data_IF_549889820758
#
_entry.id   IF_549889820758
#
_cell.length_a   1.000
_cell.length_b   1.000
_cell.length_c   1.000
_cell.angle_alpha   90.00
_cell.angle_beta   90.00
_cell.angle_gamma   90.00
#
_symmetry.space_group_name_H-M   'P 1'
#
loop_
_entity.id
_entity.type
_entity.pdbx_description
1 polymer ?
#
# COMPACT_ATOMS: atom_id res chain seq x y z
N UNK A 1 11.83 -17.26 -20.84
CA UNK A 1 13.33 -17.44 -21.55
C UNK A 1 14.40 -16.97 -21.08
N UNK A 2 14.06 -15.56 -21.22
CA UNK A 2 15.64 -14.66 -20.98
C UNK A 2 16.78 -14.80 -19.94
N UNK A 3 15.30 -14.89 -18.65
CA UNK A 3 16.86 -15.13 -17.31
C UNK A 3 17.15 -16.36 -17.13
N UNK A 4 17.14 -17.49 -17.97
CA UNK A 4 17.45 -18.76 -17.70
C UNK A 4 18.23 -19.08 -19.40
N UNK A 5 18.91 -18.03 -20.04
CA UNK A 5 19.78 -18.05 -21.23
C UNK A 5 20.80 -17.57 -20.47
N UNK A 6 21.79 -18.15 -21.41
CA UNK A 6 23.23 -17.49 -21.75
C UNK A 6 23.58 -16.00 -21.70
N UNK A 7 24.41 -15.14 -21.18
CA UNK A 7 24.21 -13.68 -21.08
C UNK A 7 24.59 -13.26 -22.63
N UNK A 8 25.45 -14.07 -23.43
CA UNK A 8 25.68 -13.90 -24.88
C UNK A 8 24.46 -14.05 -25.81
N UNK A 9 23.71 -14.85 -25.63
CA UNK A 9 22.39 -15.39 -26.21
C UNK A 9 21.40 -14.08 -26.12
N UNK A 10 21.35 -14.20 -24.89
CA UNK A 10 20.13 -12.44 -24.56
C UNK A 10 20.69 -11.46 -24.55
N UNK A 11 22.36 -10.97 -25.12
CA UNK A 11 22.93 -9.64 -25.47
C UNK A 11 22.58 -9.87 -26.92
N UNK A 12 22.62 -11.28 -27.79
CA UNK A 12 22.66 -11.29 -29.31
C UNK A 12 20.93 -11.01 -29.29
N UNK A 13 20.39 -11.17 -28.90
CA UNK A 13 18.75 -10.86 -29.19
C UNK A 13 18.14 -12.02 -29.93
N UNK A 14 19.17 -13.37 -29.58
CA UNK A 14 18.76 -15.04 -30.10
C UNK A 14 17.24 -15.32 -29.28
N UNK A 15 16.82 -14.83 -28.16
CA UNK A 15 15.94 -15.45 -26.97
C UNK A 15 15.00 -14.68 -26.97
N UNK A 16 14.02 -15.85 -28.00
CA UNK A 16 12.57 -15.30 -27.91
C UNK A 16 11.38 -16.33 -27.16
N UNK A 17 11.09 -17.11 -27.67
CA UNK A 17 10.43 -18.02 -26.44
C UNK A 17 11.08 -19.20 -26.06
N UNK A 18 12.56 -19.81 -26.40
CA UNK A 18 13.09 -20.38 -25.87
C UNK A 18 14.09 -20.27 -25.28
N UNK A 19 14.22 -20.84 -24.70
CA UNK A 19 15.66 -20.29 -23.93
C UNK A 19 17.08 -21.20 -24.44
N UNK A 20 18.00 -20.66 -24.90
CA UNK A 20 18.83 -21.21 -25.26
C UNK A 20 20.59 -20.90 -24.72
N UNK A 21 21.03 -22.06 -24.31
CA UNK A 21 21.99 -22.10 -23.41
C UNK A 21 21.41 -21.91 -21.58
N UNK A 22 21.04 -22.39 -21.16
CA UNK A 22 20.40 -23.01 -20.01
C UNK A 22 21.57 -22.21 -18.75
N UNK A 23 21.53 -21.76 -18.15
CA UNK A 23 22.50 -20.83 -17.28
C UNK A 23 21.81 -20.25 -16.05
N UNK A 24 22.19 -21.20 -14.52
CA UNK A 24 21.71 -20.51 -13.55
C UNK A 24 22.51 -19.58 -12.83
N UNK A 25 23.59 -19.73 -13.16
CA UNK A 25 24.73 -18.56 -12.68
C UNK A 25 24.28 -17.19 -12.16
N UNK A 26 23.45 -16.73 -13.07
CA UNK A 26 22.43 -15.01 -12.33
C UNK A 26 22.09 -15.62 -11.20
N UNK A 27 21.22 -16.75 -10.87
CA UNK A 27 20.11 -16.98 -9.82
C UNK A 27 20.87 -17.27 -8.74
N UNK A 28 22.09 -17.99 -8.87
CA UNK A 28 23.14 -18.21 -7.71
C UNK A 28 23.81 -16.99 -7.30
N UNK A 29 24.20 -16.00 -8.19
CA UNK A 29 24.97 -14.97 -8.09
C UNK A 29 23.64 -14.22 -7.12
N UNK A 30 22.74 -14.18 -7.32
CA UNK A 30 21.21 -13.39 -6.80
C UNK A 30 21.22 -13.80 -5.52
N UNK A 31 21.25 -15.04 -4.99
CA UNK A 31 21.11 -15.66 -3.57
C UNK A 31 22.52 -15.80 -3.09
N UNK A 32 23.56 -15.43 -3.56
CA UNK A 32 24.92 -15.34 -2.64
C UNK A 32 25.05 -13.50 -2.22
N UNK A 33 24.61 -12.92 -3.17
CA UNK A 33 24.29 -11.63 -2.54
C UNK A 33 23.07 -10.88 -1.21
N UNK A 34 23.06 -11.26 -0.73
CA UNK A 34 22.32 -11.38 0.46
C UNK A 34 21.25 -10.06 0.58
N UNK A 35 21.58 -9.13 -0.10
CA UNK A 35 20.85 -7.70 -0.49
C UNK A 35 19.91 -7.71 -1.20
N UNK A 36 19.72 -8.84 -2.22
CA UNK A 36 18.21 -9.26 -2.95
C UNK A 36 17.34 -10.04 -2.06
N UNK A 37 17.80 -10.49 -0.77
CA UNK A 37 16.60 -11.72 0.30
C UNK A 37 16.16 -10.05 1.35
N UNK A 38 17.46 -9.65 1.34
CA UNK A 38 17.11 -8.54 2.15
C UNK A 38 15.91 -7.48 1.91
N UNK A 39 16.39 -6.64 0.94
CA UNK A 39 14.86 -6.35 0.07
C UNK A 39 14.17 -6.83 -0.11
N UNK A 40 13.67 -8.46 -0.82
CA UNK A 40 12.21 -8.80 -0.76
C UNK A 40 11.69 -9.14 1.17
N UNK A 41 11.96 -9.48 2.06
CA UNK A 41 12.03 -9.53 3.71
C UNK A 41 11.16 -8.22 3.73
N UNK A 42 12.29 -7.23 3.75
CA UNK A 42 11.75 -5.56 3.53
C UNK A 42 10.52 -4.99 2.94
N UNK A 43 10.63 -5.59 1.87
CA UNK A 43 9.33 -5.05 0.49
C UNK A 43 8.13 -6.07 1.27
N UNK A 44 7.81 -7.13 2.07
CA UNK A 44 6.97 -7.85 1.83
C UNK A 44 6.38 -7.15 4.03
N UNK A 45 7.48 -6.80 4.91
CA UNK A 45 7.47 -6.13 6.05
C UNK A 45 6.74 -5.02 5.83
N UNK A 46 7.52 -3.93 5.24
CA UNK A 46 7.17 -2.69 4.87
C UNK A 46 5.22 -2.86 4.38
N UNK A 47 5.18 -3.65 3.49
CA UNK A 47 3.84 -3.95 2.63
C UNK A 47 2.87 -4.35 3.69
N UNK A 48 3.09 -5.08 4.61
CA UNK A 48 2.25 -5.58 5.87
C UNK A 48 1.86 -4.78 6.58
N UNK A 49 2.76 -3.48 7.12
CA UNK A 49 2.81 -2.73 8.12
C UNK A 49 1.69 -1.80 7.01
N UNK A 50 2.15 -1.19 5.97
CA UNK A 50 1.40 -0.27 5.11
C UNK A 50 -0.37 -0.52 5.39
N UNK A 51 -0.44 -2.08 4.73
CA UNK A 51 -1.66 -2.81 4.70
C UNK A 51 -2.60 -2.57 6.06
N UNK A 52 -2.07 -2.87 7.21
CA UNK A 52 -3.00 -2.66 8.46
C UNK A 52 -3.03 -1.52 8.66
N UNK A 53 -2.14 -0.79 8.71
CA UNK A 53 -2.32 0.86 9.09
C UNK A 53 -3.38 1.64 8.10
N UNK A 54 -3.04 1.17 6.77
CA UNK A 54 -4.00 2.41 5.78
C UNK A 54 -5.50 1.75 5.88
N UNK A 55 -5.66 0.00 6.54
CA UNK A 55 -6.86 -0.63 6.86
C UNK A 55 -8.13 -0.04 8.14
N UNK A 56 -6.87 0.38 9.22
CA UNK A 56 -6.94 0.87 10.41
C UNK A 56 -7.60 2.56 10.19
N UNK A 57 -6.76 3.00 9.60
CA UNK A 57 -7.25 4.15 9.30
C UNK A 57 -7.99 4.73 8.44
N UNK A 58 -8.37 4.12 7.17
CA UNK A 58 -9.71 3.71 6.18
C UNK A 58 -11.03 3.45 7.02
N UNK A 59 -10.88 2.69 8.28
CA UNK A 59 -11.84 1.80 9.12
C UNK A 59 -12.32 3.27 10.21
N UNK A 60 -11.37 3.60 10.55
CA UNK A 60 -11.67 4.95 11.56
C UNK A 60 -12.03 6.08 10.69
N UNK A 61 -12.15 6.42 9.67
CA UNK A 61 -12.56 7.62 8.70
C UNK A 61 -13.64 7.05 8.07
N UNK A 62 -14.18 5.71 7.51
CA UNK A 62 -15.48 5.36 7.30
C UNK A 62 -16.37 5.56 8.27
N UNK A 63 -16.46 4.88 9.20
CA UNK A 63 -17.46 4.16 10.37
C UNK A 63 -17.86 5.57 10.17
N UNK A 64 -17.90 6.95 11.14
CA UNK A 64 -18.31 7.75 10.67
C UNK A 64 -19.01 8.32 10.20
N UNK A 65 -18.50 8.34 9.27
CA UNK A 65 -19.12 8.76 7.74
C UNK A 65 -19.88 8.24 7.43
N UNK A 66 -20.15 7.05 7.50
CA UNK A 66 -21.04 6.40 7.23
C UNK A 66 -22.34 6.46 8.10
N UNK A 67 -22.46 6.97 8.98
CA UNK A 67 -23.39 7.39 10.38
C UNK A 67 -24.29 8.32 10.07
N UNK A 68 -25.49 8.18 9.77
CA UNK A 68 -26.54 9.32 9.49
C UNK A 68 -26.89 10.56 10.74
N UNK A 69 -26.68 10.10 11.92
CA UNK A 69 -26.10 10.89 12.83
C UNK A 69 -24.99 11.83 12.94
N UNK A 70 -24.16 11.54 12.37
CA UNK A 70 -22.73 12.63 12.46
C UNK A 70 -23.29 13.95 11.86
N UNK A 71 -23.15 15.07 12.46
CA UNK A 71 -23.24 15.96 12.08
C UNK A 71 -21.84 16.78 11.47
N UNK A 72 -22.49 16.86 10.11
CA UNK A 72 -21.09 18.02 9.11
C UNK A 72 -20.42 16.93 8.41
N UNK A 73 -21.34 15.47 8.35
CA UNK A 73 -21.11 14.01 7.30
C UNK A 73 -20.26 14.71 6.30
N UNK A 74 -20.90 15.53 5.61
CA UNK A 74 -20.98 15.95 3.92
C UNK A 74 -19.95 16.68 3.76
N UNK A 75 -19.28 17.85 4.97
CA UNK A 75 -18.66 19.07 5.07
C UNK A 75 -17.05 18.01 5.03
N UNK A 76 -16.91 17.01 6.05
CA UNK A 76 -16.02 16.11 6.17
C UNK A 76 -15.46 15.07 5.24
N UNK A 77 -16.64 14.45 4.68
CA UNK A 77 -16.24 14.01 3.12
C UNK A 77 -15.60 14.61 2.10
N UNK A 78 -16.73 15.83 1.99
CA UNK A 78 -15.81 16.68 0.93
C UNK A 78 -14.49 17.18 1.29
N UNK A 79 -13.82 17.04 2.42
CA UNK A 79 -12.56 17.56 2.67
C UNK A 79 -11.42 16.53 2.78
N UNK A 80 -11.58 15.36 3.11
CA UNK A 80 -11.37 13.76 2.97
C UNK A 80 -11.26 13.84 1.33
N UNK A 81 -12.11 14.23 0.24
CA UNK A 81 -11.84 13.83 -1.06
C UNK A 81 -10.99 15.16 -2.02
N UNK A 82 -10.98 15.86 -1.29
CA UNK A 82 -9.60 16.84 -1.74
C UNK A 82 -8.56 16.90 -2.10
N UNK A 83 -7.77 15.85 -1.52
CA UNK A 83 -6.62 15.04 -1.86
C UNK A 83 -6.31 14.33 -3.27
N UNK A 84 -7.58 13.76 -3.29
CA UNK A 84 -8.14 12.92 -4.28
C UNK A 84 -8.09 13.52 -5.91
N UNK A 85 -8.30 15.26 -6.01
CA UNK A 85 -8.45 15.89 -6.76
C UNK A 85 -7.09 16.70 -7.18
N UNK A 86 -7.13 17.31 -6.01
CA UNK A 86 -5.71 18.32 -6.00
C UNK A 86 -4.58 17.63 -5.52
N UNK A 87 -3.09 17.64 -6.09
CA UNK A 87 -2.14 17.05 -5.82
C UNK A 87 -0.86 18.83 -5.36
N UNK A 88 -0.20 18.46 -4.66
CA UNK A 88 0.85 19.85 -4.91
C UNK A 88 1.90 19.59 -5.92
N UNK A 89 1.51 18.37 -6.35
CA UNK A 89 3.08 17.92 -7.28
C UNK A 89 4.43 17.48 -6.59
N UNK A 90 5.31 16.73 -7.05
CA UNK A 90 6.61 16.11 -6.73
C UNK A 90 7.06 17.44 -6.11
N UNK A 91 8.47 18.50 -6.39
CA UNK A 91 9.04 19.32 -5.31
C UNK A 91 8.24 19.67 -4.30
N UNK A 92 7.02 20.35 -4.03
CA UNK A 92 6.58 20.94 -2.87
C UNK A 92 6.79 19.47 -1.30
N UNK A 93 5.99 18.40 -2.02
CA UNK A 93 6.06 17.14 -1.14
C UNK A 93 6.87 16.77 -0.77
N UNK A 94 8.26 16.77 -1.61
CA UNK A 94 10.06 16.48 -1.27
C UNK A 94 10.45 17.71 -0.27
N UNK A 95 10.19 19.18 -0.57
CA UNK A 95 10.47 20.02 0.57
C UNK A 95 9.94 19.61 2.05
N UNK A 96 8.31 19.63 1.81
CA UNK A 96 7.63 19.06 3.17
C UNK A 96 8.24 18.01 4.20
N UNK A 97 8.50 16.83 2.45
CA UNK A 97 9.08 15.24 3.90
C UNK A 97 10.54 15.68 4.53
N UNK A 98 11.33 16.41 3.65
CA UNK A 98 12.74 17.20 4.01
C UNK A 98 12.35 17.65 5.16
N UNK A 99 11.79 19.16 5.63
CA UNK A 99 10.91 19.60 6.82
C UNK A 99 11.04 18.95 7.96
N UNK A 100 10.16 18.04 7.58
CA UNK A 100 9.77 16.85 8.62
C UNK A 100 10.84 15.63 8.91
N UNK A 101 12.00 15.80 8.08
CA UNK A 101 12.50 15.17 8.81
C UNK A 101 12.40 13.48 8.17
N UNK A 102 11.70 13.01 7.46
CA UNK A 102 10.87 11.82 7.06
C UNK A 102 11.44 11.11 6.03
N UNK A 103 13.06 11.79 4.92
CA UNK A 103 13.35 11.41 3.90
C UNK A 103 14.34 10.23 4.44
N UNK A 104 14.82 9.81 3.76
CA UNK A 104 15.29 8.32 3.53
C UNK A 104 15.20 7.58 4.81
N UNK A 105 13.57 7.18 5.23
CA UNK A 105 12.99 6.45 6.40
C UNK A 105 11.97 5.59 6.01
N UNK A 106 12.05 4.36 6.33
CA UNK A 106 10.48 3.60 5.88
C UNK A 106 8.97 4.02 5.72
N UNK A 107 9.31 5.55 7.18
CA UNK A 107 8.04 6.06 7.39
C UNK A 107 7.69 7.27 6.39
N UNK A 108 8.67 7.55 5.19
CA UNK A 108 7.88 8.29 3.83
C UNK A 108 7.57 7.58 2.91
N UNK A 109 7.58 6.26 3.21
CA UNK A 109 6.98 5.61 2.34
C UNK A 109 5.29 4.61 2.52
N UNK A 110 5.13 4.96 3.82
CA UNK A 110 3.97 4.92 4.70
C UNK A 110 3.66 5.92 4.88
N UNK A 111 3.50 7.02 5.67
CA UNK A 111 2.64 7.67 5.92
C UNK A 111 1.95 8.72 5.26
N UNK A 112 2.68 9.06 3.89
CA UNK A 112 1.79 10.02 3.14
C UNK A 112 0.66 9.32 2.47
N UNK A 113 0.78 7.91 1.99
CA UNK A 113 -0.09 7.20 1.49
C UNK A 113 -0.83 6.45 2.24
N UNK A 114 -0.59 6.47 3.35
CA UNK A 114 -1.52 5.20 4.58
C UNK A 114 -3.00 5.55 4.31
N UNK A 115 -3.65 6.96 3.90
CA UNK A 115 -5.00 7.01 3.78
C UNK A 115 -4.85 7.21 2.17
N UNK A 116 -6.29 6.39 1.74
CA UNK A 116 -6.50 6.62 0.93
C UNK A 116 -8.35 7.23 0.50
N UNK A 117 -8.72 8.25 -0.05
CA UNK A 117 -9.78 8.88 -0.23
C UNK A 117 -10.93 7.75 -0.70
N UNK A 118 -10.15 6.82 -1.92
CA UNK A 118 -10.75 5.74 -2.95
C UNK A 118 -11.46 4.67 -1.90
N UNK A 119 -10.16 4.37 -1.22
CA UNK A 119 -10.77 3.09 -0.27
C UNK A 119 -11.59 3.59 1.01
N UNK A 120 -11.63 4.36 1.63
CA UNK A 120 -12.70 4.95 2.17
C UNK A 120 -13.69 5.08 1.70
N UNK A 121 -13.82 6.09 0.48
CA UNK A 121 -15.57 6.45 0.15
C UNK A 121 -15.93 4.32 -0.09
N UNK A 122 -15.47 3.65 -0.63
CA UNK A 122 -15.72 2.27 -0.53
C UNK A 122 -16.07 1.62 0.84
N UNK A 123 -15.23 1.29 1.23
CA UNK A 123 -15.48 1.28 2.83
C UNK A 123 -16.90 1.43 3.22
N UNK A 124 -17.10 3.32 3.48
CA UNK A 124 -17.98 3.87 3.53
C UNK A 124 -19.27 3.32 3.21
N UNK A 125 -19.73 3.47 1.81
CA UNK A 125 -20.31 3.03 1.26
C UNK A 125 -21.30 1.38 1.31
N UNK A 126 -19.94 0.72 1.45
CA UNK A 126 -20.42 -0.77 2.30
C UNK A 126 -21.29 -0.87 3.37
N UNK A 127 -20.41 0.39 4.41
CA UNK A 127 -21.25 0.30 5.92
C UNK A 127 -22.41 0.88 5.83
N UNK A 128 -22.99 1.83 4.52
CA UNK A 128 -24.21 1.96 4.43
C UNK A 128 -25.58 1.58 3.27
N UNK A 129 -24.42 0.42 2.83
CA UNK A 129 -25.69 -0.51 2.14
C UNK A 129 -25.57 -1.85 2.74
N UNK A 130 -24.74 -2.16 2.98
CA UNK A 130 -24.49 -3.89 3.92
C UNK A 130 -25.05 -3.34 5.44
N UNK A 131 -25.00 -2.86 6.46
CA UNK A 131 -25.38 -2.53 8.10
C UNK A 131 -26.37 -2.07 8.28
N UNK A 132 -27.43 -2.84 8.47
CA UNK A 132 -29.17 -2.17 8.83
C UNK A 132 -29.00 -1.06 9.79
N UNK A 133 -29.13 0.21 9.86
CA UNK A 133 -29.20 1.28 11.35
C UNK A 133 -30.18 0.24 12.38
N UNK A 134 -31.25 -0.82 12.29
CA UNK A 134 -31.62 -1.41 12.88
C UNK A 134 -30.62 -2.25 14.19
N UNK A 135 -29.52 -2.91 13.51
CA UNK A 135 -28.73 -3.50 14.46
C UNK A 135 -28.37 -2.65 15.32
N UNK A 136 -27.97 -1.56 14.90
CA UNK A 136 -26.91 -0.55 15.72
C UNK A 136 -27.39 0.09 16.66
N UNK A 137 -29.03 0.40 16.26
CA UNK A 137 -29.78 1.18 17.78
C UNK A 137 -30.39 -0.08 18.74
N UNK A 138 -30.12 -1.49 18.08
CA UNK A 138 -30.93 -2.49 19.41
C UNK A 138 -29.63 -2.46 20.40
N UNK A 139 -28.10 -2.50 19.51
CA UNK A 139 -27.23 -2.57 20.31
C UNK A 139 -26.72 -1.29 21.01
N UNK A 140 -27.24 -0.33 20.74
CA UNK A 140 -27.00 1.17 21.39
C UNK A 140 -28.53 0.86 22.48
N UNK A 141 -29.67 0.55 22.50
CA UNK A 141 -30.16 0.26 23.93
C UNK A 141 -29.57 -1.18 24.69
N UNK A 142 -28.82 -1.73 24.50
CA UNK A 142 -28.18 -2.63 24.99
C UNK A 142 -27.23 -2.15 25.35
N UNK A 143 -26.65 -0.85 25.49
CA UNK A 143 -26.07 0.34 26.18
C UNK A 143 -24.16 -0.36 25.68
N UNK A 144 -23.97 -0.61 24.29
CA UNK A 144 -22.85 -0.60 23.79
C UNK A 144 -22.39 0.72 23.23
N UNK A 145 -21.37 1.11 23.48
CA UNK A 145 -20.15 1.73 22.59
C UNK A 145 -20.06 1.63 21.21
N UNK A 146 -19.77 3.03 20.70
CA UNK A 146 -19.97 2.99 19.25
C UNK A 146 -18.25 2.00 18.81
N UNK A 147 -17.33 1.81 19.61
CA UNK A 147 -16.49 0.94 19.46
C UNK A 147 -16.52 -0.50 19.66
N UNK A 148 -17.63 -0.53 20.88
CA UNK A 148 -17.88 -1.98 20.51
C UNK A 148 -18.82 -2.28 19.75
N UNK A 149 -20.04 -1.50 19.19
CA UNK A 149 -20.51 -1.73 18.12
C UNK A 149 -19.62 -2.08 16.92
N UNK A 150 -18.46 -1.00 16.71
CA UNK A 150 -17.60 -1.47 15.08
C UNK A 150 -16.60 -2.80 15.83
N UNK A 151 -16.19 -2.76 16.61
CA UNK A 151 -15.52 -4.46 16.79
C UNK A 151 -16.10 -5.64 16.76
N UNK A 152 -17.14 -5.25 17.42
CA UNK A 152 -18.03 -6.29 17.72
C UNK A 152 -19.37 -7.12 16.64
N UNK A 153 -19.18 -5.98 15.90
CA UNK A 153 -20.68 -5.97 14.96
C UNK A 153 -20.11 -5.60 13.42
N UNK A 154 -19.83 -4.88 13.44
CA UNK A 154 -19.27 -4.12 11.75
C UNK A 154 -18.42 -4.59 11.31
N UNK A 155 -17.00 -4.58 12.26
CA UNK A 155 -15.96 -5.29 11.60
C UNK A 155 -16.28 -7.01 11.22
N UNK A 156 -17.32 -7.57 12.05
CA UNK A 156 -17.10 -9.07 11.55
C UNK A 156 -18.04 -9.35 10.48
N UNK A 157 -19.47 -8.42 10.09
CA UNK A 157 -19.95 -8.26 9.50
C UNK A 157 -19.66 -7.74 7.77
N UNK A 158 -18.07 -7.25 8.08
CA UNK A 158 -17.83 -6.21 6.60
C UNK A 158 -16.27 -7.32 6.19
N UNK A 159 -16.22 -8.90 6.85
CA UNK A 159 -15.26 -9.20 6.22
C UNK A 159 -15.06 -9.08 4.69
N UNK A 160 -15.92 -9.59 3.91
CA UNK A 160 -15.62 -9.36 2.18
C UNK A 160 -15.16 -8.00 1.93
N UNK A 161 -15.52 -6.68 2.59
CA UNK A 161 -14.74 -5.58 2.00
C UNK A 161 -13.67 -5.13 2.30
N UNK A 162 -13.75 -5.61 3.99
CA UNK A 162 -12.20 -5.98 4.53
C UNK A 162 -10.74 -6.35 3.73
N UNK A 163 -11.46 -7.58 3.20
CA UNK A 163 -10.40 -8.55 2.42
C UNK A 163 -10.17 -7.92 1.11
N UNK A 164 -10.93 -7.67 0.13
CA UNK A 164 -11.25 -6.43 -0.49
C UNK A 164 -9.90 -5.38 -0.52
N UNK A 165 -10.24 -4.66 0.18
CA UNK A 165 -9.64 -3.46 0.88
C UNK A 165 -7.96 -3.87 0.72
N UNK A 166 -7.84 -4.88 1.81
CA UNK A 166 -6.81 -5.50 1.89
C UNK A 166 -5.74 -5.88 1.03
N UNK A 167 -6.12 -6.60 -0.18
CA UNK A 167 -5.73 -7.12 -1.32
C UNK A 167 -5.26 -5.54 -2.05
N UNK A 168 -6.01 -4.39 -2.15
CA UNK A 168 -6.12 -2.83 -3.08
C UNK A 168 -4.68 -2.26 -2.44
N UNK A 169 -4.46 -2.45 -0.69
CA UNK A 169 -3.67 -2.20 -0.23
C UNK A 169 -2.27 -2.62 -0.27
N UNK A 170 -2.35 -4.35 -0.25
CA UNK A 170 -1.40 -5.00 0.01
C UNK A 170 -0.51 -4.62 -1.68
N UNK A 171 -1.30 -4.93 -2.69
CA UNK A 171 -0.83 -5.04 -4.00
C UNK A 171 -0.65 -3.23 -4.73
N UNK A 172 -1.12 -2.11 -4.22
CA UNK A 172 -0.79 -1.11 -4.48
C UNK A 172 0.69 -1.01 -3.67
N UNK A 173 0.38 -0.66 -2.76
CA UNK A 173 2.21 -0.87 -2.02
C UNK A 173 3.41 -1.47 -2.70
N UNK A 174 2.96 -3.01 -2.97
CA UNK A 174 3.84 -4.03 -3.55
C UNK A 174 4.18 -3.55 -5.26
N UNK A 175 3.78 -2.87 -5.63
CA UNK A 175 3.88 -2.58 -6.84
C UNK A 175 4.12 -0.96 -6.85
N UNK A 176 4.26 -0.29 -6.62
CA UNK A 176 4.65 1.22 -5.58
C UNK A 176 5.76 1.22 -5.96
N UNK A 177 7.35 1.81 -6.60
CA UNK A 177 8.05 1.71 -6.27
C UNK A 177 8.85 3.35 -6.61
N UNK A 178 8.25 4.24 -7.55
CA UNK A 178 8.44 5.43 -7.94
C UNK A 178 8.71 6.56 -6.81
N UNK A 179 7.74 6.01 -5.68
CA UNK A 179 8.42 7.47 -4.37
C UNK A 179 9.73 6.82 -3.78
N UNK A 180 9.75 5.58 -3.56
CA UNK A 180 10.95 4.87 -2.95
C UNK A 180 12.57 5.68 -3.97
N UNK A 181 12.23 5.33 -5.13
CA UNK A 181 13.32 6.08 -6.01
C UNK A 181 13.17 7.66 -5.74
N UNK A 182 12.22 8.59 -5.46
CA UNK A 182 12.58 10.01 -5.02
C UNK A 182 13.36 9.64 -3.54
N UNK A 183 12.86 8.88 -2.19
CA UNK A 183 12.74 9.34 -1.01
C UNK A 183 13.78 8.83 -0.69
N UNK A 184 13.89 7.80 -0.85
CA UNK A 184 15.00 6.47 -0.69
C UNK A 184 16.15 6.59 -1.13
N UNK A 185 17.53 6.91 -0.26
CA UNK A 185 18.77 6.66 -1.01
C UNK A 185 19.92 5.71 -0.51
N UNK A 186 19.45 4.99 0.89
CA UNK A 186 20.18 4.35 1.49
C UNK A 186 19.97 2.81 0.92
N UNK A 187 20.71 1.78 0.70
CA UNK A 187 20.28 0.76 0.04
C UNK A 187 19.35 0.07 0.78
N UNK A 188 19.91 -0.24 2.16
CA UNK A 188 19.20 -1.03 3.12
C UNK A 188 17.20 -1.07 3.15
N UNK A 189 17.20 -0.07 2.82
CA UNK A 189 16.27 1.11 2.88
C UNK A 189 15.58 0.80 1.38
N UNK A 190 15.78 -0.05 0.22
CA UNK A 190 15.42 -0.03 -1.33
C UNK A 190 14.38 -1.16 -1.06
N UNK A 191 12.98 -0.65 -1.51
CA UNK A 191 12.45 -1.88 -2.06
C UNK A 191 12.76 -2.91 -3.26
N UNK A 192 12.32 -4.37 -2.97
CA UNK A 192 13.26 -5.26 -4.07
C UNK A 192 12.63 -4.38 -5.32
N UNK A 193 12.10 -3.97 -5.93
CA UNK A 193 10.91 -3.28 -7.20
C UNK A 193 12.16 -1.99 -7.65
N UNK A 194 12.50 -1.28 -6.69
CA UNK A 194 13.62 -0.05 -6.98
C UNK A 194 15.04 -0.87 -7.10
N UNK A 195 15.57 -2.02 -6.28
CA UNK A 195 16.62 -2.44 -6.66
C UNK A 195 16.81 -3.22 -7.84
N UNK A 196 15.47 -3.70 -8.21
CA UNK A 196 15.47 -4.34 -9.64
C UNK A 196 15.62 -3.53 -10.82
N UNK A 197 14.72 -2.02 -10.64
CA UNK A 197 15.00 -1.24 -11.72
C UNK A 197 16.27 -0.93 -11.63
N UNK A 198 17.13 -0.38 -10.40
CA UNK A 198 18.51 -0.19 -10.39
C UNK A 198 19.62 -1.18 -10.87
N UNK A 199 19.14 -2.34 -10.65
CA UNK A 199 20.20 -3.04 -12.01
C UNK A 199 19.96 -3.34 -13.66
N UNK A 200 18.46 -2.93 -13.52
CA UNK A 200 18.49 -3.01 -15.13
C UNK A 200 19.07 -1.76 -15.94
N UNK A 201 19.18 -0.63 -14.94
CA UNK A 201 19.56 0.63 -15.65
C UNK A 201 21.05 0.58 -14.76
N UNK A 202 21.69 -0.42 -14.56
CA UNK A 202 23.40 -0.40 -14.53
C UNK A 202 23.85 0.74 -13.30
N UNK A 203 23.36 1.02 -12.27
CA UNK A 203 23.16 1.87 -11.48
C UNK A 203 23.71 1.31 -9.92
N UNK A 204 23.94 -0.39 -10.44
CA UNK A 204 24.25 -0.85 -9.21
C UNK A 204 25.86 -1.66 -9.59
#
# INVERSE_FOLDING_TARGET
AKSVSSSNAVMAKEVYFVAKGFNISMYETIFKDGQLIHAMFYSVYMTMIFTVLGLVVCTCAAYPLSKKRLKGRTFFSFILMIPMYFSAGLIPTYLLYKDLNLLDSMWVLILPLIFSPYNMLIMRSFFQSSIPDSLEESAFLDGATNFQILFRIVLPLSKSIIATLLLFYAVGRWNAFADAQYYITTKSLKPIQLLLSDFERGRV
#
